data_IF_019363165929
#
_entry.id   IF_019363165929
#
_cell.length_a   1.000
_cell.length_b   1.000
_cell.length_c   1.000
_cell.angle_alpha   90.00
_cell.angle_beta   90.00
_cell.angle_gamma   90.00
#
_symmetry.space_group_name_H-M   'P 1'
#
loop_
_entity.id
_entity.type
_entity.pdbx_description
1 polymer ?
#
# COMPACT_ATOMS: atom_id res chain seq x y z
N UNK A 1 26.86 12.70 -5.13
CA UNK A 1 25.81 13.04 -4.96
C UNK A 1 24.55 12.32 -4.17
N UNK A 2 24.18 12.89 -3.34
CA UNK A 2 23.25 11.68 -2.32
C UNK A 2 21.82 11.61 -2.92
N UNK A 3 21.29 10.48 -3.35
CA UNK A 3 19.97 10.17 -3.95
C UNK A 3 18.75 10.64 -3.53
N UNK A 4 19.26 11.65 -1.87
CA UNK A 4 18.16 12.17 -1.20
C UNK A 4 17.97 13.15 -1.66
N UNK A 5 18.91 13.97 -2.01
CA UNK A 5 18.57 15.48 -2.48
C UNK A 5 17.96 15.65 -3.71
N UNK A 6 17.61 14.69 -4.38
CA UNK A 6 16.71 14.75 -5.82
C UNK A 6 15.63 13.75 -5.72
N UNK A 7 14.93 13.42 -4.55
CA UNK A 7 14.00 11.83 -3.79
C UNK A 7 12.92 12.90 -2.74
N UNK A 8 11.91 12.72 -3.26
CA UNK A 8 10.77 13.06 -2.43
C UNK A 8 10.57 12.16 -1.32
N UNK A 9 11.17 11.06 -1.88
CA UNK A 9 10.96 9.62 -0.89
C UNK A 9 12.27 9.18 -0.22
N UNK A 10 12.19 8.69 1.23
CA UNK A 10 13.07 7.86 1.63
C UNK A 10 13.53 7.04 1.02
N UNK A 11 14.84 6.90 -0.14
CA UNK A 11 15.41 6.08 -0.67
C UNK A 11 16.74 5.99 -0.19
N UNK A 12 17.11 6.92 0.51
CA UNK A 12 18.83 6.47 0.92
C UNK A 12 19.07 6.09 2.20
N UNK A 13 20.20 4.89 2.30
CA UNK A 13 20.19 4.00 3.30
C UNK A 13 20.91 4.50 4.74
N UNK A 14 22.04 5.31 4.26
CA UNK A 14 22.63 6.06 5.38
C UNK A 14 21.98 7.46 5.92
N UNK A 15 21.56 7.87 4.87
CA UNK A 15 20.73 9.17 5.78
C UNK A 15 19.41 8.06 7.07
N UNK A 16 18.52 7.10 6.33
CA UNK A 16 17.76 6.38 7.49
C UNK A 16 18.73 5.96 8.72
N UNK A 17 19.75 5.42 8.29
CA UNK A 17 20.46 4.60 9.43
C UNK A 17 21.00 5.96 10.52
N UNK A 18 21.89 7.41 10.22
CA UNK A 18 22.80 8.12 9.97
C UNK A 18 22.11 9.52 11.16
N UNK A 19 20.95 9.80 9.97
CA UNK A 19 20.37 10.92 10.62
C UNK A 19 18.91 11.31 11.17
N UNK A 20 18.05 9.65 10.66
CA UNK A 20 16.42 9.59 11.09
C UNK A 20 16.98 9.82 12.82
N UNK A 21 17.76 8.90 13.25
CA UNK A 21 17.81 8.39 14.79
C UNK A 21 18.88 9.61 15.38
N UNK A 22 18.94 10.71 15.26
CA UNK A 22 19.74 11.93 15.77
C UNK A 22 18.52 12.89 15.48
N UNK A 23 17.17 12.69 14.92
CA UNK A 23 16.15 13.72 14.45
C UNK A 23 15.14 13.08 14.93
N UNK A 24 14.50 12.87 15.87
CA UNK A 24 13.00 12.21 15.97
C UNK A 24 12.20 13.19 15.24
N UNK A 25 12.20 14.52 15.54
CA UNK A 25 11.16 15.63 14.91
C UNK A 25 11.35 15.03 13.57
N UNK A 26 12.31 15.02 12.70
CA UNK A 26 12.40 15.04 11.14
C UNK A 26 11.97 13.11 11.00
N UNK A 27 11.95 12.46 11.73
CA UNK A 27 11.47 11.05 11.48
C UNK A 27 10.18 10.88 11.58
N UNK A 28 9.81 11.82 12.89
CA UNK A 28 8.02 11.79 13.04
C UNK A 28 7.39 12.65 11.50
N UNK A 29 7.93 13.45 11.24
CA UNK A 29 7.52 14.27 10.46
C UNK A 29 7.53 13.32 8.65
N UNK A 30 8.27 12.52 8.59
CA UNK A 30 8.52 11.70 7.50
C UNK A 30 7.23 11.02 7.41
N UNK A 31 7.27 10.28 8.50
CA UNK A 31 6.71 9.04 9.10
C UNK A 31 5.25 9.52 9.13
N UNK A 32 4.53 10.13 9.34
CA UNK A 32 3.13 10.80 9.25
C UNK A 32 2.69 10.63 7.96
N UNK A 33 3.44 11.23 6.93
CA UNK A 33 2.92 10.72 5.73
C UNK A 33 2.33 9.57 5.17
N UNK A 34 3.04 7.93 6.08
CA UNK A 34 2.59 6.86 5.97
C UNK A 34 1.28 6.59 6.76
N UNK A 35 1.47 7.11 8.18
CA UNK A 35 0.22 7.03 9.20
C UNK A 35 -0.82 7.99 8.95
N UNK A 36 -0.89 8.41 7.61
CA UNK A 36 -2.14 9.21 6.90
C UNK A 36 -3.79 8.26 7.16
N UNK A 37 -4.87 8.24 7.31
CA UNK A 37 -5.57 7.73 7.33
C UNK A 37 -6.39 8.08 5.69
N UNK A 38 -6.86 6.58 5.64
CA UNK A 38 -7.82 6.72 3.84
C UNK A 38 -8.69 6.17 4.33
N UNK A 39 -9.69 6.47 3.34
CA UNK A 39 -10.97 6.65 3.53
C UNK A 39 -11.41 4.88 2.57
N UNK A 40 -12.06 3.51 2.71
CA UNK A 40 -12.07 2.80 1.79
C UNK A 40 -12.88 3.18 0.76
N UNK A 41 -12.77 2.45 -0.38
CA UNK A 41 -13.74 3.20 -1.67
C UNK A 41 -15.00 2.30 -1.87
N UNK A 42 -15.30 0.87 -1.11
CA UNK A 42 -16.21 0.45 -1.54
C UNK A 42 -17.46 0.61 0.10
N UNK A 43 -16.84 0.90 1.38
CA UNK A 43 -17.86 1.01 2.48
C UNK A 43 -17.82 2.64 3.01
N UNK A 44 -16.63 3.52 2.83
CA UNK A 44 -16.80 4.87 2.84
C UNK A 44 -15.84 4.94 4.28
N UNK A 45 -15.56 3.69 4.92
CA UNK A 45 -15.04 4.09 6.49
C UNK A 45 -13.35 4.18 6.28
N UNK A 46 -12.84 5.58 7.44
CA UNK A 46 -11.77 5.41 7.52
C UNK A 46 -11.35 4.35 7.98
N UNK A 47 -9.74 4.19 7.52
CA UNK A 47 -9.02 3.41 8.05
C UNK A 47 -7.09 3.55 7.83
N UNK A 48 -6.61 2.98 8.75
CA UNK A 48 -5.39 2.75 8.97
C UNK A 48 -4.63 1.49 7.78
N UNK A 49 -4.07 2.95 6.40
CA UNK A 49 -3.39 1.85 5.29
C UNK A 49 -1.90 1.44 5.89
N UNK A 50 -1.93 -0.16 5.39
CA UNK A 50 -0.48 -0.64 6.02
C UNK A 50 0.26 -0.35 4.56
N UNK A 51 -0.18 0.10 3.40
CA UNK A 51 0.52 0.59 2.51
C UNK A 51 -0.06 1.89 1.65
N UNK A 52 0.97 2.34 0.84
CA UNK A 52 0.44 3.64 0.45
C UNK A 52 -0.82 3.33 -0.94
N UNK A 53 -0.55 1.99 -1.24
CA UNK A 53 -1.34 1.68 -2.40
C UNK A 53 -2.95 0.67 -1.91
N UNK A 54 -2.79 0.85 -0.41
CA UNK A 54 -4.00 0.59 -0.30
C UNK A 54 -5.29 1.29 -0.62
N UNK A 55 -6.46 0.70 -0.49
CA UNK A 55 -7.75 1.40 -1.46
C UNK A 55 -8.89 0.82 -0.30
N UNK A 56 -8.59 -0.24 0.35
CA UNK A 56 -9.57 -0.72 0.97
C UNK A 56 -9.47 -0.69 2.69
N UNK A 57 -10.81 -1.03 3.27
CA UNK A 57 -10.32 -1.24 4.49
C UNK A 57 -10.14 -3.00 4.54
N UNK A 58 -9.85 -3.26 5.48
CA UNK A 58 -8.99 -5.09 6.07
C UNK A 58 -10.51 -5.53 5.51
N UNK A 59 -11.61 -5.40 6.05
CA UNK A 59 -13.03 -6.32 5.63
C UNK A 59 -13.28 -6.53 4.42
N UNK A 60 -13.56 -5.11 3.46
CA UNK A 60 -14.07 -5.20 2.08
C UNK A 60 -12.05 -5.54 1.15
N UNK A 61 -11.48 -5.49 1.55
CA UNK A 61 -10.14 -6.05 1.36
C UNK A 61 -10.44 -7.54 1.20
N UNK A 62 -10.57 -8.59 1.51
CA UNK A 62 -11.15 -9.42 1.91
C UNK A 62 -12.31 -10.26 0.72
N UNK A 63 -13.44 -9.51 1.27
CA UNK A 63 -14.18 -9.89 0.19
C UNK A 63 -13.94 -9.34 -0.87
N UNK A 64 -13.40 -8.36 -1.47
CA UNK A 64 -13.28 -7.86 -2.80
C UNK A 64 -11.74 -8.91 -3.70
N UNK A 65 -10.91 -9.46 -2.78
CA UNK A 65 -10.31 -10.55 -2.74
C UNK A 65 -10.72 -11.72 -3.44
N UNK A 66 -11.21 -12.29 -2.47
CA UNK A 66 -12.79 -13.34 -2.81
C UNK A 66 -13.19 -13.41 -4.07
N UNK A 67 -13.91 -12.20 -4.20
CA UNK A 67 -14.69 -11.66 -5.67
C UNK A 67 -13.58 -12.16 -7.30
N UNK A 68 -12.87 -11.65 -6.53
CA UNK A 68 -11.78 -11.33 -8.44
C UNK A 68 -11.54 -12.70 -8.41
N UNK A 69 -10.82 -13.66 -6.87
CA UNK A 69 -10.28 -14.79 -7.74
C UNK A 69 -11.43 -16.02 -7.68
N UNK A 70 -12.90 -16.26 -7.38
CA UNK A 70 -13.65 -16.35 -8.06
C UNK A 70 -13.65 -15.92 -9.47
N UNK A 71 -13.72 -14.89 -9.70
CA UNK A 71 -14.17 -14.83 -11.01
C UNK A 71 -12.63 -15.25 -11.72
N UNK A 72 -11.16 -15.27 -11.75
CA UNK A 72 -10.26 -15.71 -12.28
C UNK A 72 -10.58 -17.18 -12.45
N UNK A 73 -11.18 -18.02 -11.45
CA UNK A 73 -11.34 -18.83 -11.49
C UNK A 73 -12.58 -19.53 -12.25
N UNK A 74 -13.51 -18.64 -12.95
CA UNK A 74 -14.65 -19.12 -13.96
C UNK A 74 -14.02 -18.88 -15.09
N UNK A 75 -13.75 -17.71 -15.17
CA UNK A 75 -12.59 -17.24 -16.37
C UNK A 75 -11.25 -18.51 -16.87
N UNK A 76 -10.74 -19.26 -15.88
CA UNK A 76 -10.20 -20.30 -16.06
C UNK A 76 -11.12 -21.55 -16.69
N UNK A 77 -11.78 -21.80 -16.33
CA UNK A 77 -12.70 -22.89 -16.25
C UNK A 77 -13.53 -22.71 -18.06
N UNK A 78 -13.77 -21.86 -18.25
CA UNK A 78 -14.75 -21.37 -19.73
C UNK A 78 -13.71 -21.44 -20.50
N UNK A 79 -12.39 -20.62 -20.14
CA UNK A 79 -11.23 -20.74 -21.30
C UNK A 79 -10.60 -21.89 -21.63
N UNK A 80 -10.31 -23.66 -20.69
CA UNK A 80 -10.22 -24.11 -20.59
C UNK A 80 -11.32 -25.42 -21.38
N UNK A 81 -12.57 -24.93 -21.00
CA UNK A 81 -13.52 -25.44 -21.82
C UNK A 81 -13.68 -25.66 -23.29
N UNK A 82 -13.18 -23.95 -23.96
CA UNK A 82 -13.15 -23.17 -24.91
C UNK A 82 -12.06 -23.82 -25.51
N UNK A 83 -11.07 -24.58 -25.29
CA UNK A 83 -10.35 -25.36 -25.59
C UNK A 83 -10.14 -26.51 -26.60
N UNK A 84 -11.15 -27.38 -26.22
CA UNK A 84 -11.64 -28.74 -26.20
C UNK A 84 -12.62 -28.35 -27.22
#
# INVERSE_FOLDING_TARGET
MCVQSISYSLLCRWFRAAVLPLDAALCAEISKSRDEVKRCVECGAVFTPKSNRAKYCPDCAARVRRKKEAERQRQRYLSLAARK
#
